data_IF_733820141536
#
_entry.id   IF_733820141536
#
_cell.length_a   1.000
_cell.length_b   1.000
_cell.length_c   1.000
_cell.angle_alpha   90.00
_cell.angle_beta   90.00
_cell.angle_gamma   90.00
#
_symmetry.space_group_name_H-M   'P 1'
#
loop_
_entity.id
_entity.type
_entity.pdbx_description
1 polymer ?
#
# COMPACT_ATOMS: atom_id res chain seq x y z
N UNK A 1 -9.68 -27.94 -3.99
CA UNK A 1 -10.08 -29.29 -4.61
C UNK A 1 -10.07 -28.45 -6.05
N UNK A 2 -9.41 -29.05 -6.59
CA UNK A 2 -7.56 -29.87 -6.44
C UNK A 2 -6.79 -28.96 -6.95
N UNK A 3 -5.40 -29.44 -6.64
CA UNK A 3 -4.02 -28.79 -6.73
C UNK A 3 -3.79 -28.61 -8.40
N UNK A 4 -4.84 -27.50 -9.06
CA UNK A 4 -4.58 -27.22 -10.42
C UNK A 4 -2.71 -26.65 -10.68
N UNK A 5 -2.36 -26.36 -12.02
CA UNK A 5 -1.21 -25.75 -11.94
C UNK A 5 -0.94 -24.24 -11.59
N UNK A 6 -2.52 -23.82 -11.47
CA UNK A 6 -2.53 -22.57 -11.11
C UNK A 6 -2.03 -22.07 -9.89
N UNK A 7 -1.92 -23.80 -9.18
CA UNK A 7 -1.94 -23.12 -7.68
C UNK A 7 -0.22 -22.59 -7.62
N UNK A 8 0.52 -23.94 -8.12
CA UNK A 8 2.03 -23.43 -8.40
C UNK A 8 2.37 -22.12 -8.72
N UNK A 9 1.52 -21.52 -10.30
CA UNK A 9 1.84 -20.55 -10.47
C UNK A 9 1.72 -19.21 -9.19
N UNK A 10 0.71 -19.31 -8.82
CA UNK A 10 0.34 -18.24 -7.50
C UNK A 10 1.48 -18.34 -6.73
N UNK A 11 2.04 -19.58 -6.26
CA UNK A 11 3.39 -19.77 -5.07
C UNK A 11 4.44 -19.08 -5.38
N UNK A 12 4.52 -19.16 -6.70
CA UNK A 12 5.89 -18.99 -7.41
C UNK A 12 6.05 -17.18 -7.27
N UNK A 13 4.73 -17.04 -7.85
CA UNK A 13 4.81 -15.13 -7.70
C UNK A 13 4.63 -14.63 -6.09
N UNK A 14 4.24 -15.15 -4.84
CA UNK A 14 4.00 -14.93 -4.09
C UNK A 14 5.83 -14.90 -3.53
N UNK A 15 6.63 -15.70 -3.97
CA UNK A 15 8.03 -15.59 -3.45
C UNK A 15 8.65 -14.60 -4.36
N UNK A 16 8.40 -14.40 -5.33
CA UNK A 16 9.16 -13.29 -6.35
C UNK A 16 8.61 -11.99 -5.49
N UNK A 17 7.48 -11.69 -5.33
CA UNK A 17 7.03 -10.24 -4.30
C UNK A 17 8.01 -10.16 -3.09
N UNK A 18 7.75 -11.05 -2.17
CA UNK A 18 8.33 -11.48 -0.83
C UNK A 18 9.93 -10.85 -1.37
N UNK A 19 10.55 -11.37 -2.32
CA UNK A 19 12.30 -11.70 -2.58
C UNK A 19 12.49 -9.75 -2.78
N UNK A 20 11.54 -9.26 -4.02
CA UNK A 20 11.54 -7.92 -4.09
C UNK A 20 11.28 -7.15 -2.84
N UNK A 21 10.93 -7.18 -1.85
CA UNK A 21 10.73 -6.60 -0.77
C UNK A 21 11.80 -6.84 0.20
N UNK A 22 12.46 -7.86 0.62
CA UNK A 22 13.80 -8.40 1.40
C UNK A 22 14.58 -7.51 -0.16
N UNK A 23 14.53 -7.30 -0.64
CA UNK A 23 15.75 -6.25 -1.36
C UNK A 23 15.55 -4.66 -1.10
N UNK A 24 14.76 -4.54 -0.30
CA UNK A 24 14.37 -2.93 -0.36
C UNK A 24 14.21 -2.38 -1.19
N UNK A 25 13.51 -3.05 -2.69
CA UNK A 25 13.64 -2.06 -3.86
C UNK A 25 12.24 -2.24 -4.06
N UNK A 26 11.98 -0.84 -5.04
CA UNK A 26 10.20 -0.44 -4.73
C UNK A 26 9.50 -1.88 -5.40
N UNK A 27 8.79 -1.87 -4.86
CA UNK A 27 7.81 -3.09 -4.88
C UNK A 27 6.76 -3.03 -5.91
N UNK A 28 6.48 -2.05 -6.31
CA UNK A 28 5.70 -1.65 -7.39
C UNK A 28 5.78 -2.11 -9.08
N UNK A 29 6.98 -2.22 -9.35
CA UNK A 29 7.30 -2.51 -10.68
C UNK A 29 7.37 -3.92 -10.63
N UNK A 30 7.72 -4.83 -9.99
CA UNK A 30 7.68 -6.31 -9.92
C UNK A 30 6.24 -6.42 -9.62
N UNK A 31 5.37 -6.18 -8.87
CA UNK A 31 3.82 -6.31 -8.70
C UNK A 31 3.39 -6.57 -10.00
N UNK A 32 3.26 -4.79 -11.08
CA UNK A 32 2.41 -5.19 -11.88
C UNK A 32 3.36 -5.87 -12.81
N UNK A 33 4.47 -5.88 -13.21
CA UNK A 33 5.04 -7.09 -13.95
C UNK A 33 4.63 -8.80 -13.76
N UNK A 34 3.99 -8.87 -12.63
CA UNK A 34 3.31 -9.87 -12.13
C UNK A 34 2.18 -10.09 -12.03
N UNK A 35 1.23 -9.20 -11.77
CA UNK A 35 0.03 -9.04 -11.88
C UNK A 35 -0.56 -9.74 -13.40
N UNK A 36 0.53 -8.44 -14.68
CA UNK A 36 0.32 -9.02 -15.58
C UNK A 36 1.09 -10.28 -16.72
N UNK A 37 2.04 -10.96 -15.68
CA UNK A 37 2.33 -12.19 -15.59
C UNK A 37 1.43 -13.43 -16.06
N UNK A 38 0.66 -13.15 -14.20
CA UNK A 38 -0.47 -13.94 -14.02
C UNK A 38 -1.68 -13.61 -15.00
N UNK A 39 -1.85 -12.83 -15.30
CA UNK A 39 -3.29 -12.30 -16.16
C UNK A 39 -3.03 -12.86 -17.52
N UNK A 40 -1.77 -13.12 -18.33
CA UNK A 40 -1.47 -13.80 -19.26
C UNK A 40 -1.38 -14.89 -19.07
N UNK A 41 -0.93 -16.05 -18.12
CA UNK A 41 -1.10 -17.52 -18.15
C UNK A 41 -2.18 -17.50 -17.94
N UNK A 42 -3.67 -16.45 -17.25
CA UNK A 42 -5.07 -17.40 -17.23
C UNK A 42 -5.27 -16.83 -18.03
N UNK A 43 -5.59 -15.93 -18.90
CA UNK A 43 -6.78 -15.57 -19.74
C UNK A 43 -5.86 -15.55 -21.48
N UNK A 44 -4.75 -15.99 -21.78
CA UNK A 44 -4.14 -16.57 -22.98
C UNK A 44 -4.20 -15.38 -24.25
N UNK A 45 -4.41 -14.12 -23.41
CA UNK A 45 -4.92 -13.03 -24.08
C UNK A 45 -4.23 -11.62 -23.40
N UNK A 46 -3.73 -10.59 -24.42
CA UNK A 46 -2.62 -9.76 -23.59
C UNK A 46 -3.73 -8.61 -23.34
N UNK A 47 -4.72 -8.52 -24.07
CA UNK A 47 -5.92 -7.65 -23.79
C UNK A 47 -6.37 -7.53 -22.18
N UNK A 48 -6.67 -8.85 -21.89
CA UNK A 48 -6.99 -9.76 -20.59
C UNK A 48 -5.84 -9.56 -19.72
N UNK A 49 -5.07 -9.74 -19.67
CA UNK A 49 -3.79 -9.54 -18.82
C UNK A 49 -3.95 -7.54 -18.43
N UNK A 50 -3.73 -6.87 -19.52
CA UNK A 50 -3.60 -5.67 -19.29
C UNK A 50 -4.79 -5.26 -18.28
N UNK A 51 -6.10 -5.62 -18.77
CA UNK A 51 -7.41 -5.31 -17.88
C UNK A 51 -7.19 -6.12 -16.42
N UNK A 52 -6.41 -7.77 -16.20
CA UNK A 52 -6.11 -8.08 -14.68
C UNK A 52 -5.33 -7.09 -13.89
N UNK A 53 -4.43 -6.46 -14.57
CA UNK A 53 -3.68 -5.40 -13.97
C UNK A 53 -4.55 -4.07 -13.27
N UNK A 54 -5.47 -3.98 -14.30
CA UNK A 54 -6.18 -2.33 -13.99
C UNK A 54 -7.24 -2.93 -12.67
N UNK A 55 -7.52 -3.88 -13.14
CA UNK A 55 -9.09 -4.68 -11.64
C UNK A 55 -8.36 -4.36 -10.35
N UNK A 56 -6.82 -5.40 -10.28
CA UNK A 56 -5.90 -5.17 -8.74
C UNK A 56 -6.21 -3.90 -8.40
N UNK A 57 -5.39 -2.45 -9.13
CA UNK A 57 -5.78 -1.57 -8.92
C UNK A 57 -6.96 -1.16 -8.42
N UNK A 58 -7.92 -1.33 -9.05
CA UNK A 58 -9.89 -0.87 -8.76
C UNK A 58 -9.92 -1.49 -7.24
N UNK A 59 -9.69 -2.80 -7.10
CA UNK A 59 -9.39 -3.58 -6.30
C UNK A 59 -8.56 -2.74 -4.74
N UNK A 60 -7.58 -2.68 -5.05
CA UNK A 60 -7.13 -2.02 -3.94
C UNK A 60 -7.16 -0.47 -3.70
N UNK A 61 -7.74 -0.05 -4.50
CA UNK A 61 -8.52 1.49 -4.45
C UNK A 61 -9.10 1.51 -3.79
N UNK A 62 -10.50 0.68 -3.64
CA UNK A 62 -11.62 0.23 -2.78
C UNK A 62 -11.06 -0.18 -1.77
N UNK A 63 -10.49 -0.93 -1.23
CA UNK A 63 -9.98 -1.75 0.27
C UNK A 63 -9.05 -0.08 0.91
N UNK A 64 -8.34 0.53 0.07
CA UNK A 64 -7.43 1.64 0.95
C UNK A 64 -7.85 2.71 0.55
N UNK A 65 -8.84 2.68 -0.02
CA UNK A 65 -9.47 4.40 -0.09
C UNK A 65 -10.37 4.78 1.07
N UNK A 66 -11.08 4.04 1.57
CA UNK A 66 -11.42 3.95 3.10
C UNK A 66 -10.33 4.30 4.13
N UNK A 67 -9.51 3.79 3.99
CA UNK A 67 -8.33 4.26 4.77
C UNK A 67 -7.28 5.91 4.25
N UNK A 68 -7.48 5.75 3.07
CA UNK A 68 -6.74 7.21 2.69
C UNK A 68 -7.82 8.51 3.34
N UNK A 69 -9.32 8.12 3.09
CA UNK A 69 -9.59 9.23 3.68
C UNK A 69 -9.86 9.63 5.04
N UNK A 70 -9.84 8.68 5.89
CA UNK A 70 -9.85 8.47 7.13
C UNK A 70 -8.15 9.44 7.72
N UNK A 71 -7.38 9.29 6.88
CA UNK A 71 -6.22 9.73 6.97
C UNK A 71 -5.86 11.12 6.68
N UNK A 72 -6.41 11.36 5.35
CA UNK A 72 -6.66 12.60 5.05
C UNK A 72 -7.41 13.92 5.64
N UNK A 73 -8.40 13.14 6.78
CA UNK A 73 -9.29 14.39 7.32
C UNK A 73 -8.37 14.21 8.58
N UNK A 74 -7.42 13.19 9.02
CA UNK A 74 -6.88 13.50 10.38
C UNK A 74 -5.61 13.87 10.49
N UNK A 75 -5.13 13.85 8.83
CA UNK A 75 -4.05 15.01 8.56
C UNK A 75 -4.70 16.44 8.50
N UNK A 76 -5.81 16.84 7.89
CA UNK A 76 -6.51 18.23 8.04
C UNK A 76 -6.67 18.43 9.28
N UNK A 77 -7.41 17.77 10.13
CA UNK A 77 -7.27 18.14 11.63
C UNK A 77 -6.21 18.74 12.19
N UNK A 78 -4.92 17.76 11.82
CA UNK A 78 -4.02 18.47 12.39
C UNK A 78 -2.70 19.00 12.17
N UNK A 79 -3.20 19.60 10.82
CA UNK A 79 -3.10 21.10 10.46
C UNK A 79 -4.03 22.48 10.94
N UNK A 80 -5.19 22.06 11.00
CA UNK A 80 -5.92 22.63 12.06
C UNK A 80 -5.74 23.10 12.99
N UNK A 81 -5.56 22.07 14.31
CA UNK A 81 -5.31 22.29 15.68
C UNK A 81 -3.46 22.82 15.50
N UNK A 82 -2.92 22.82 14.53
CA UNK A 82 -1.03 23.48 14.60
C UNK A 82 -1.89 24.80 14.79
N UNK A 83 -2.18 25.30 13.13
CA UNK A 83 -2.92 26.58 12.69
C UNK A 83 -3.78 27.57 14.58
N UNK A 84 -4.11 27.19 15.11
CA UNK A 84 -4.83 27.85 16.04
C UNK A 84 -3.95 27.67 17.11
N UNK A 85 -2.42 27.23 16.80
CA UNK A 85 -1.47 27.46 17.88
C UNK A 85 -1.70 26.71 19.33
N UNK A 86 -3.22 25.82 19.11
CA UNK A 86 -3.41 24.79 20.15
C UNK A 86 -2.88 23.62 20.35
N UNK A 87 -2.39 23.17 19.12
CA UNK A 87 -1.15 22.14 19.26
C UNK A 87 0.06 22.69 20.22
N UNK A 88 0.33 24.06 20.20
CA UNK A 88 1.27 24.74 20.64
C UNK A 88 1.11 24.79 22.36
N UNK A 89 -0.19 25.62 22.85
CA UNK A 89 -0.85 25.80 24.21
C UNK A 89 -0.22 24.27 24.50
N UNK A 90 -0.96 22.90 24.15
CA UNK A 90 -1.01 21.71 24.32
C UNK A 90 0.17 20.94 25.14
N UNK A 91 1.22 21.54 24.28
CA UNK A 91 2.27 21.10 24.57
C UNK A 91 3.61 22.16 25.61
N UNK A 92 3.04 22.79 25.67
CA UNK A 92 3.92 24.27 26.75
C UNK A 92 3.97 23.68 28.09
N UNK A 93 2.81 23.49 28.58
CA UNK A 93 3.16 22.54 30.19
C UNK A 93 3.60 21.19 29.90
N UNK A 94 4.04 20.43 29.11
CA UNK A 94 4.90 19.23 29.50
C UNK A 94 6.30 19.69 28.80
N UNK A 95 6.55 20.76 27.66
CA UNK A 95 7.58 21.34 27.43
C UNK A 95 8.18 22.29 29.08
N UNK A 96 7.27 22.38 29.77
CA UNK A 96 8.35 22.41 30.92
C UNK A 96 9.40 21.30 31.75
N UNK A 97 8.39 19.99 31.54
CA UNK A 97 8.92 19.00 32.68
C UNK A 97 10.18 18.03 31.11
N UNK A 98 9.96 18.41 30.24
CA UNK A 98 10.56 17.80 28.74
C UNK A 98 11.80 19.04 28.84
N UNK A 99 12.82 18.50 29.92
CA UNK A 99 14.31 18.92 29.74
C UNK A 99 14.93 18.30 28.51
N UNK A 100 15.10 18.99 27.76
CA UNK A 100 15.60 18.14 26.25
C UNK A 100 16.98 17.18 27.40
N UNK A 101 17.09 16.36 27.07
CA UNK A 101 18.25 15.96 26.66
C UNK A 101 19.16 16.28 25.69
N UNK A 102 20.35 16.59 25.98
CA UNK A 102 21.21 16.94 25.05
C UNK A 102 21.29 15.90 23.53
#
# INVERSE_FOLDING_TARGET
MTLTGAHYIYILFMVIVLVTMILKKDVIIPCILGIFCLGLFYTHNIAGSLGAVFNSFIVSLNELGSIILIISIMVALSKTLEKNKAINYMVKPFSRFIKNPT
#
